data_IF_668963729780
#
_entry.id   IF_668963729780
#
_cell.length_a   1.000
_cell.length_b   1.000
_cell.length_c   1.000
_cell.angle_alpha   90.00
_cell.angle_beta   90.00
_cell.angle_gamma   90.00
#
_symmetry.space_group_name_H-M   'P 1'
#
loop_
_entity.id
_entity.type
_entity.pdbx_description
1 polymer ?
#
# COMPACT_ATOMS: atom_id res chain seq x y z
N UNK A 1 5.57 21.34 -12.57
CA UNK A 1 3.80 21.35 -12.37
C UNK A 1 3.16 20.87 -11.68
N UNK A 2 4.26 20.08 -10.34
CA UNK A 2 4.01 19.76 -9.00
C UNK A 2 3.46 20.99 -8.20
N UNK A 3 3.42 21.82 -8.25
CA UNK A 3 3.04 22.67 -8.00
C UNK A 3 1.52 22.85 -7.86
N UNK A 4 0.88 22.92 -8.84
CA UNK A 4 -0.46 23.80 -9.43
C UNK A 4 -1.60 22.63 -8.72
N UNK A 5 -1.17 21.39 -8.26
CA UNK A 5 -2.23 20.41 -8.36
C UNK A 5 -2.46 20.18 -7.05
N UNK A 6 -1.59 20.09 -6.13
CA UNK A 6 -2.02 20.50 -4.54
C UNK A 6 -2.69 21.53 -4.47
N UNK A 7 -2.45 22.49 -5.33
CA UNK A 7 -3.46 23.40 -5.19
C UNK A 7 -4.89 24.10 -5.00
N UNK A 8 -5.59 22.92 -6.61
CA UNK A 8 -6.75 22.56 -6.43
C UNK A 8 -7.59 21.94 -5.74
N UNK A 9 -6.60 20.72 -5.52
CA UNK A 9 -7.11 20.00 -3.94
C UNK A 9 -7.41 20.65 -2.79
N UNK A 10 -6.15 21.12 -2.09
CA UNK A 10 -7.15 21.95 -1.22
C UNK A 10 -8.28 23.09 -1.40
N UNK A 11 -8.38 23.73 -2.28
CA UNK A 11 -9.38 24.54 -2.91
C UNK A 11 -10.77 23.45 -2.78
N UNK A 12 -10.89 22.11 -2.63
CA UNK A 12 -12.24 21.45 -3.55
C UNK A 12 -12.68 21.09 -2.02
N UNK A 13 -11.92 20.95 -1.31
CA UNK A 13 -11.65 19.94 0.12
C UNK A 13 -13.13 20.68 0.59
N UNK A 14 -13.93 19.77 0.78
CA UNK A 14 -15.64 20.37 1.26
C UNK A 14 -15.43 19.43 3.03
N UNK A 15 -16.12 20.33 3.72
CA UNK A 15 -16.29 19.91 5.05
C UNK A 15 -15.53 20.80 6.25
N UNK A 16 -15.29 20.38 7.71
CA UNK A 16 -14.48 20.87 8.88
C UNK A 16 -13.37 19.98 8.63
N UNK A 17 -12.54 20.46 9.42
CA UNK A 17 -11.18 20.17 9.62
C UNK A 17 -10.95 18.58 10.30
N UNK A 18 -11.97 17.89 10.58
CA UNK A 18 -12.18 16.26 10.92
C UNK A 18 -12.88 15.42 10.16
N UNK A 19 -13.57 16.26 9.22
CA UNK A 19 -13.77 15.28 7.72
C UNK A 19 -14.21 16.37 6.31
N UNK A 20 -13.21 16.06 6.05
CA UNK A 20 -12.97 16.44 4.87
C UNK A 20 -13.05 15.33 3.84
N UNK A 21 -13.83 15.86 2.67
CA UNK A 21 -14.46 14.97 1.34
C UNK A 21 -14.45 15.79 0.05
N UNK A 22 -13.86 15.03 -0.91
CA UNK A 22 -13.70 15.84 -2.27
C UNK A 22 -15.51 15.59 -2.51
N UNK A 23 -15.99 16.56 -3.40
CA UNK A 23 -17.50 16.39 -3.66
C UNK A 23 -17.49 15.91 -5.93
N UNK A 24 -18.35 15.17 -5.56
CA UNK A 24 -18.21 14.60 -6.91
C UNK A 24 -17.98 15.48 -8.23
N UNK A 25 -19.18 16.97 -8.00
CA UNK A 25 -18.98 17.83 -9.31
C UNK A 25 -17.56 18.42 -9.57
N UNK A 26 -17.23 18.47 -8.17
CA UNK A 26 -15.36 18.84 -8.68
C UNK A 26 -14.77 17.86 -9.66
N UNK A 27 -15.02 16.66 -8.79
CA UNK A 27 -14.15 15.41 -9.56
C UNK A 27 -14.33 15.46 -10.72
N UNK A 28 -15.64 15.76 -11.50
CA UNK A 28 -16.49 15.47 -12.74
C UNK A 28 -15.64 16.37 -13.35
N UNK A 29 -15.09 17.55 -12.89
CA UNK A 29 -14.61 19.03 -14.00
C UNK A 29 -13.49 19.11 -13.54
N UNK A 30 -12.78 17.52 -13.16
CA UNK A 30 -11.22 17.86 -12.82
C UNK A 30 -10.44 17.33 -13.78
N UNK A 31 -9.79 18.89 -14.49
CA UNK A 31 -9.13 18.50 -15.96
C UNK A 31 -7.59 17.46 -15.83
N UNK A 32 -7.86 16.46 -16.65
CA UNK A 32 -6.89 15.58 -16.54
C UNK A 32 -6.03 15.42 -17.82
N UNK A 33 -4.76 15.63 -18.47
CA UNK A 33 -4.25 15.11 -20.01
C UNK A 33 -4.69 13.63 -19.54
N UNK A 34 -4.79 13.33 -20.27
CA UNK A 34 -5.11 11.81 -21.06
C UNK A 34 -3.95 11.57 -22.23
N UNK A 35 -2.86 10.57 -21.27
CA UNK A 35 -2.18 10.13 -22.26
C UNK A 35 -2.50 8.98 -23.10
N UNK A 36 -1.97 8.84 -25.00
CA UNK A 36 -1.80 7.86 -25.91
C UNK A 36 -1.82 6.38 -25.06
N UNK A 37 -2.91 5.97 -26.26
CA UNK A 37 -3.15 4.62 -25.41
C UNK A 37 -1.85 3.42 -25.22
N UNK A 38 -1.24 3.51 -26.08
CA UNK A 38 0.19 2.94 -26.17
C UNK A 38 1.44 3.26 -25.38
N UNK A 39 0.90 4.05 -24.89
CA UNK A 39 2.20 4.92 -23.56
C UNK A 39 1.69 4.41 -22.60
N UNK A 40 0.28 4.15 -21.88
CA UNK A 40 -0.62 3.49 -20.88
C UNK A 40 -0.52 1.76 -20.91
N UNK A 41 -0.69 1.52 -22.13
CA UNK A 41 0.17 0.26 -22.27
C UNK A 41 1.28 -0.34 -22.26
N UNK A 42 2.22 0.63 -22.56
CA UNK A 42 3.52 0.16 -22.09
C UNK A 42 4.03 0.03 -20.79
N UNK A 43 3.51 1.18 -20.42
CA UNK A 43 3.52 1.49 -18.67
C UNK A 43 2.67 0.33 -17.72
N UNK A 44 1.58 -0.18 -18.33
CA UNK A 44 1.24 -1.68 -17.95
C UNK A 44 1.67 -2.75 -17.84
N UNK A 45 2.47 -3.13 -19.63
CA UNK A 45 2.71 -4.04 -18.95
C UNK A 45 4.18 -3.89 -18.48
N UNK A 46 4.87 -3.45 -17.93
CA UNK A 46 5.99 -2.88 -16.90
C UNK A 46 5.81 -3.33 -15.51
N UNK A 47 4.41 -2.52 -15.35
CA UNK A 47 4.17 -3.27 -13.49
C UNK A 47 3.67 -4.05 -13.65
N UNK A 48 2.48 -4.80 -14.70
CA UNK A 48 2.26 -6.34 -14.81
C UNK A 48 2.97 -6.96 -13.48
N UNK A 49 4.03 -7.32 -13.87
CA UNK A 49 4.99 -8.25 -12.72
C UNK A 49 4.89 -7.71 -11.42
N UNK A 50 4.88 -6.25 -11.16
CA UNK A 50 6.11 -5.64 -9.91
C UNK A 50 4.53 -5.40 -9.37
N UNK A 51 3.37 -5.31 -9.50
CA UNK A 51 1.82 -4.91 -8.59
C UNK A 51 1.68 -6.01 -7.87
N UNK A 52 1.99 -7.24 -8.75
CA UNK A 52 1.35 -8.32 -7.73
C UNK A 52 2.16 -9.05 -6.95
N UNK A 53 3.82 -8.97 -7.44
CA UNK A 53 4.64 -9.13 -6.78
C UNK A 53 4.92 -8.47 -4.84
N UNK A 54 4.30 -6.44 -5.35
CA UNK A 54 4.11 -6.15 -4.04
C UNK A 54 3.15 -6.32 -3.06
N UNK A 55 1.91 -6.73 -3.41
CA UNK A 55 0.63 -7.31 -2.75
C UNK A 55 1.15 -8.11 -2.42
N UNK A 56 2.08 -9.62 -2.92
CA UNK A 56 2.20 -10.93 -2.07
C UNK A 56 3.40 -10.30 -0.66
N UNK A 57 4.01 -9.72 -1.25
CA UNK A 57 4.74 -9.23 -0.33
C UNK A 57 4.25 -8.79 1.37
N UNK A 58 3.90 -7.38 0.85
CA UNK A 58 3.10 -6.81 1.75
C UNK A 58 1.91 -7.82 2.60
N UNK A 59 1.63 -8.71 2.03
CA UNK A 59 0.62 -9.92 2.76
C UNK A 59 1.33 -10.90 3.57
N UNK A 60 3.00 -11.19 3.17
CA UNK A 60 3.70 -11.82 3.33
C UNK A 60 4.31 -11.40 5.13
N UNK A 61 4.80 -10.22 4.65
CA UNK A 61 4.98 -9.14 5.59
C UNK A 61 4.00 -9.29 7.09
N UNK A 62 3.04 -9.18 6.42
CA UNK A 62 1.63 -8.96 7.76
C UNK A 62 1.64 -10.35 8.30
N UNK A 63 1.64 -11.30 7.81
CA UNK A 63 1.87 -12.85 8.49
C UNK A 63 2.74 -12.82 9.00
N UNK A 64 3.84 -12.55 8.79
CA UNK A 64 5.21 -13.02 9.54
C UNK A 64 4.80 -12.20 10.42
N UNK A 65 4.62 -10.52 10.43
CA UNK A 65 4.37 -9.80 11.66
C UNK A 65 3.73 -10.65 12.86
N UNK A 66 2.69 -10.85 12.04
CA UNK A 66 1.67 -11.59 13.07
C UNK A 66 2.13 -12.53 13.87
N UNK A 67 2.82 -13.25 12.83
CA UNK A 67 2.98 -14.89 13.33
C UNK A 67 4.06 -14.26 14.13
N UNK A 68 5.42 -13.33 14.33
CA UNK A 68 6.11 -13.56 15.11
C UNK A 68 5.58 -12.48 16.81
N UNK A 69 4.20 -11.61 16.55
CA UNK A 69 3.91 -11.03 17.68
C UNK A 69 3.22 -12.04 18.44
N UNK A 70 2.53 -13.26 17.82
CA UNK A 70 1.68 -14.36 18.53
C UNK A 70 2.72 -15.29 19.35
N UNK A 71 3.88 -15.42 18.68
CA UNK A 71 5.10 -16.66 18.94
C UNK A 71 5.89 -16.00 20.09
N UNK A 72 6.64 -14.35 20.05
CA UNK A 72 7.56 -14.43 20.60
C UNK A 72 6.96 -14.06 22.12
N UNK A 73 5.65 -13.67 22.98
CA UNK A 73 5.16 -13.72 23.92
C UNK A 73 5.53 -15.81 24.79
N UNK A 74 4.93 -16.20 23.67
CA UNK A 74 4.72 -17.65 23.54
C UNK A 74 5.81 -18.35 24.18
N UNK A 75 7.06 -18.21 22.96
CA UNK A 75 8.36 -18.56 23.87
C UNK A 75 8.88 -17.72 25.13
N UNK A 76 8.79 -16.79 25.01
CA UNK A 76 9.44 -15.81 26.56
C UNK A 76 8.01 -16.89 27.59
N UNK A 77 7.20 -16.61 27.28
CA UNK A 77 6.28 -16.98 28.73
C UNK A 77 6.58 -18.58 28.74
N UNK A 78 7.48 -19.66 27.53
CA UNK A 78 7.99 -20.58 28.08
C UNK A 78 6.58 -21.65 27.37
N UNK A 79 5.44 -21.18 27.21
CA UNK A 79 4.21 -22.49 26.52
C UNK A 79 4.58 -23.15 25.69
N UNK A 80 5.58 -22.28 24.46
CA UNK A 80 5.88 -22.84 23.40
C UNK A 80 7.61 -23.12 23.42
N UNK A 81 7.73 -24.36 22.90
CA UNK A 81 9.52 -24.52 23.09
C UNK A 81 9.87 -25.03 21.65
N UNK A 82 11.49 -24.62 21.63
CA UNK A 82 12.19 -24.84 19.99
C UNK A 82 12.85 -25.90 20.20
N UNK A 83 12.84 -27.50 19.40
CA UNK A 83 14.15 -28.16 19.85
C UNK A 83 14.99 -28.02 18.85
N UNK A 84 16.46 -28.12 18.98
CA UNK A 84 17.38 -27.73 18.14
C UNK A 84 17.65 -28.88 17.92
N UNK A 85 18.09 -29.50 16.66
CA UNK A 85 18.54 -30.21 16.14
C UNK A 85 19.99 -29.35 15.74
N UNK A 86 20.99 -30.46 16.16
CA UNK A 86 22.97 -30.33 16.10
C UNK A 86 22.78 -30.40 14.60
N UNK A 87 23.24 -29.41 13.92
CA UNK A 87 23.79 -29.39 13.00
C UNK A 87 24.95 -30.83 12.69
N UNK A 88 24.69 -31.60 11.58
CA UNK A 88 25.97 -32.79 11.13
C UNK A 88 27.12 -31.79 10.88
N UNK A 89 27.87 -32.00 11.91
CA UNK A 89 28.98 -32.06 11.16
C UNK A 89 29.96 -32.36 9.65
#
# INVERSE_FOLDING_TARGET
MSKKRTKYTSGCLAGSSGCQYIDLEHLKNFDISIPPKDVVDSFNETLKGIVPKLISNSKQIRTLQSLRDTLLPKLMSGEVRVKYDKEAE
#
